data_IF_723443698851
#
_entry.id   IF_723443698851
#
_cell.length_a   1.000
_cell.length_b   1.000
_cell.length_c   1.000
_cell.angle_alpha   90.00
_cell.angle_beta   90.00
_cell.angle_gamma   90.00
#
_symmetry.space_group_name_H-M   'P 1'
#
loop_
_entity.id
_entity.type
_entity.pdbx_description
1 polymer ?
#
# COMPACT_ATOMS: atom_id res chain seq x y z
N UNK A 1 11.20 -16.97 12.01
CA UNK A 1 10.39 -16.68 11.25
C UNK A 1 10.27 -15.85 10.82
N UNK A 2 9.59 -15.89 9.14
CA UNK A 2 8.78 -14.61 8.27
C UNK A 2 7.62 -14.32 8.58
N UNK A 3 7.08 -13.07 8.97
CA UNK A 3 5.84 -13.05 8.19
C UNK A 3 5.58 -10.93 8.17
N UNK A 4 4.48 -11.01 7.39
CA UNK A 4 3.87 -9.85 6.80
C UNK A 4 2.43 -9.86 6.98
N UNK A 5 1.69 -8.34 7.52
CA UNK A 5 0.88 -8.06 7.35
C UNK A 5 0.56 -7.10 6.44
N UNK A 6 -0.53 -6.35 5.96
CA UNK A 6 -0.71 -5.67 4.79
C UNK A 6 -2.63 -5.02 5.24
N UNK A 7 -3.11 -4.00 4.96
CA UNK A 7 -4.03 -3.58 5.21
C UNK A 7 -5.12 -2.63 4.11
N UNK A 8 -5.91 -2.91 3.05
CA UNK A 8 -6.67 -1.74 2.23
C UNK A 8 -7.33 -0.65 2.96
N UNK A 9 -7.33 -0.27 4.00
CA UNK A 9 -7.94 0.66 4.29
C UNK A 9 -9.75 0.23 5.18
N UNK A 10 -10.28 1.14 5.92
CA UNK A 10 -11.09 0.54 6.85
C UNK A 10 -12.56 0.76 5.87
N UNK A 11 -13.66 0.12 6.02
CA UNK A 11 -15.06 0.57 5.52
C UNK A 11 -15.36 0.57 6.73
N UNK A 12 -17.12 0.86 6.58
CA UNK A 12 -18.23 0.72 7.32
C UNK A 12 -18.85 -0.45 7.66
N UNK A 13 -18.75 -1.13 8.51
CA UNK A 13 -18.93 -2.32 9.21
C UNK A 13 -20.68 -2.42 8.95
N UNK A 14 -21.15 -3.55 8.03
CA UNK A 14 -22.86 -3.82 7.76
C UNK A 14 -23.24 -3.08 7.03
N UNK A 15 -22.77 -2.17 6.05
CA UNK A 15 -23.61 -1.62 5.13
C UNK A 15 -22.94 -1.69 3.63
N UNK A 16 -21.63 -2.59 3.89
CA UNK A 16 -21.12 -2.93 2.55
C UNK A 16 -20.61 -4.56 2.57
N UNK A 17 -21.30 -4.93 1.50
CA UNK A 17 -20.45 -6.30 1.54
C UNK A 17 -19.02 -5.96 0.76
N UNK A 18 -17.94 -6.76 1.72
CA UNK A 18 -16.50 -6.97 1.02
C UNK A 18 -16.47 -7.46 -0.56
N UNK A 19 -15.96 -6.42 -1.16
CA UNK A 19 -15.51 -6.33 -2.83
C UNK A 19 -14.52 -8.19 -2.70
N UNK A 20 -14.86 -8.66 -3.23
CA UNK A 20 -14.44 -10.23 -3.21
C UNK A 20 -13.05 -10.00 -4.43
N UNK A 21 -13.23 -8.99 -4.89
CA UNK A 21 -11.95 -8.42 -6.15
C UNK A 21 -11.13 -7.68 -5.54
N UNK A 22 -10.99 -7.05 -4.17
CA UNK A 22 -9.99 -6.16 -2.90
C UNK A 22 -9.61 -7.14 -2.47
N UNK A 23 -10.29 -8.04 -2.11
CA UNK A 23 -9.64 -8.87 -0.86
C UNK A 23 -9.09 -9.75 -2.04
N UNK A 24 -8.77 -9.97 -3.02
CA UNK A 24 -8.04 -11.07 -3.96
C UNK A 24 -6.96 -9.92 -4.32
N UNK A 25 -7.21 -8.75 -4.48
CA UNK A 25 -5.92 -8.00 -4.24
C UNK A 25 -4.99 -7.18 -3.45
N UNK A 26 -5.90 -7.96 -2.38
CA UNK A 26 -4.91 -7.88 -0.70
C UNK A 26 -4.13 -9.14 -0.74
N UNK A 27 -4.79 -10.56 -1.21
CA UNK A 27 -4.04 -11.95 -1.19
C UNK A 27 -2.95 -11.99 -2.33
N UNK A 28 -2.76 -11.03 -3.27
CA UNK A 28 -1.44 -10.56 -4.36
C UNK A 28 -0.86 -9.96 -3.97
N UNK A 29 -1.31 -8.36 -2.88
CA UNK A 29 -0.27 -7.73 -2.71
C UNK A 29 0.82 -8.58 -1.17
N UNK A 30 0.05 -8.77 -0.51
CA UNK A 30 0.91 -9.78 0.59
C UNK A 30 1.73 -10.74 -0.02
N UNK A 31 1.13 -11.78 -1.10
CA UNK A 31 1.87 -12.32 -1.79
C UNK A 31 3.47 -12.03 -2.53
N UNK A 32 3.19 -10.30 -2.99
CA UNK A 32 4.22 -9.80 -3.43
C UNK A 32 5.46 -9.83 -2.13
N UNK A 33 5.21 -9.01 -1.07
CA UNK A 33 5.74 -8.84 -0.21
C UNK A 33 6.86 -10.13 0.16
N UNK A 34 5.56 -10.86 0.71
CA UNK A 34 5.71 -12.33 1.37
C UNK A 34 7.35 -12.98 0.48
N UNK A 35 6.57 -12.87 -0.69
CA UNK A 35 8.24 -13.60 -1.91
C UNK A 35 9.29 -12.95 -1.65
N UNK A 36 9.43 -11.56 -1.73
CA UNK A 36 10.06 -10.41 -1.34
C UNK A 36 11.25 -11.20 -0.93
N UNK A 37 10.41 -11.33 0.53
CA UNK A 37 10.68 -11.91 2.06
C UNK A 37 11.50 -13.35 1.87
N UNK A 38 10.63 -14.57 1.29
CA UNK A 38 11.59 -15.57 0.91
C UNK A 38 12.83 -15.50 0.39
N UNK A 39 12.99 -14.96 -1.06
CA UNK A 39 14.00 -14.64 -2.02
C UNK A 39 15.08 -13.76 -0.91
N UNK A 40 15.12 -13.50 0.09
CA UNK A 40 16.41 -12.88 0.92
C UNK A 40 16.42 -11.62 1.18
N UNK A 41 15.22 -10.67 0.63
CA UNK A 41 14.78 -9.27 0.96
C UNK A 41 14.69 -8.76 2.09
N UNK A 42 14.83 -7.80 2.25
CA UNK A 42 14.48 -6.94 4.18
C UNK A 42 13.01 -6.61 4.13
N UNK A 43 12.80 -6.60 5.42
CA UNK A 43 11.63 -6.11 6.04
C UNK A 43 11.16 -4.77 4.99
N UNK A 44 11.92 -3.73 4.95
CA UNK A 44 11.62 -2.84 4.14
C UNK A 44 11.23 -2.93 2.27
N UNK A 45 12.06 -4.17 1.64
CA UNK A 45 11.81 -4.81 0.27
C UNK A 45 10.30 -4.85 0.03
N UNK A 46 10.37 -5.95 1.04
CA UNK A 46 9.04 -6.40 1.45
C UNK A 46 7.65 -5.63 1.48
N UNK A 47 8.16 -4.31 2.46
CA UNK A 47 6.68 -3.65 2.67
C UNK A 47 6.57 -3.26 1.57
N UNK A 48 7.82 -1.94 1.06
CA UNK A 48 7.73 -1.45 -0.59
C UNK A 48 6.72 -2.34 -1.42
N UNK A 49 7.40 -3.72 -1.67
CA UNK A 49 6.58 -4.56 -2.85
C UNK A 49 5.59 -4.64 -2.60
N UNK A 50 4.94 -4.26 -1.17
CA UNK A 50 3.27 -4.55 -1.21
C UNK A 50 2.56 -3.99 -1.32
N UNK A 51 3.40 -2.27 -0.75
CA UNK A 51 2.49 -1.00 -1.33
C UNK A 51 2.36 -0.82 -2.65
N UNK A 52 3.91 -0.87 -2.93
CA UNK A 52 3.84 -0.16 -4.52
C UNK A 52 2.89 -1.23 -5.80
N UNK A 53 2.55 -2.20 -5.10
CA UNK A 53 1.22 -3.28 -5.31
C UNK A 53 -0.06 -2.72 -5.90
N UNK A 54 0.03 -2.20 -4.54
CA UNK A 54 -1.25 -2.01 -4.04
C UNK A 54 -1.56 -0.40 -4.71
N UNK A 55 -0.60 0.29 -4.67
CA UNK A 55 -0.61 1.48 -5.46
C UNK A 55 -0.96 1.78 -7.26
N UNK A 56 -0.97 0.64 -7.46
CA UNK A 56 -1.18 1.04 -9.18
C UNK A 56 -2.72 0.17 -8.78
N UNK A 57 -3.22 -0.06 -7.64
CA UNK A 57 -4.72 -0.78 -7.74
C UNK A 57 -5.95 0.33 -7.87
N UNK A 58 -6.64 0.07 -9.05
CA UNK A 58 -7.79 1.00 -8.38
C UNK A 58 -8.87 1.09 -7.25
N UNK A 59 -9.05 0.01 -6.84
CA UNK A 59 -9.60 -0.76 -5.47
C UNK A 59 -8.88 0.34 -4.15
N UNK A 60 -7.44 0.39 -3.81
CA UNK A 60 -7.47 1.05 -2.75
C UNK A 60 -7.38 2.62 -3.39
N UNK A 61 -7.66 3.35 -1.53
CA UNK A 61 -6.80 4.44 -1.50
C UNK A 61 -5.81 5.19 -1.77
N UNK A 62 -4.76 4.75 -2.55
CA UNK A 62 -3.87 5.15 -2.70
C UNK A 62 -3.19 5.32 -4.21
N UNK A 63 -2.11 5.80 -4.27
CA UNK A 63 -1.42 5.76 -5.90
C UNK A 63 -2.68 6.15 -6.93
N UNK A 64 -2.75 5.42 -8.02
CA UNK A 64 -3.86 5.21 -9.28
C UNK A 64 -5.01 5.67 -8.59
N UNK A 65 -5.42 4.38 -7.49
CA UNK A 65 -7.14 4.32 -7.15
C UNK A 65 -7.56 6.07 -5.95
N UNK A 66 -6.55 6.68 -5.50
CA UNK A 66 -6.24 7.89 -5.13
C UNK A 66 -7.72 8.40 -5.11
N UNK A 67 -8.21 9.34 -3.69
CA UNK A 67 -9.92 9.92 -3.95
C UNK A 67 -9.01 11.56 -4.46
N UNK A 68 -10.18 12.43 -4.82
CA UNK A 68 -9.83 13.58 -5.40
C UNK A 68 -9.86 14.82 -3.93
N UNK A 69 -8.75 15.70 -4.07
CA UNK A 69 -9.36 16.63 -3.03
C UNK A 69 -10.53 17.90 -3.30
N UNK A 70 -10.70 19.17 -2.93
CA UNK A 70 -11.73 19.52 -3.09
C UNK A 70 -11.72 20.10 -4.07
N UNK A 71 -10.93 20.66 -4.97
CA UNK A 71 -10.33 20.76 -6.28
C UNK A 71 -10.45 19.83 -7.27
N UNK A 72 -10.44 18.71 -7.26
CA UNK A 72 -11.03 17.39 -8.10
C UNK A 72 -9.61 16.73 -8.64
N UNK A 73 -8.20 17.01 -7.67
CA UNK A 73 -7.10 16.53 -8.24
C UNK A 73 -6.53 15.63 -7.15
N UNK A 74 -5.88 14.75 -7.37
CA UNK A 74 -4.69 13.66 -6.69
C UNK A 74 -3.78 14.29 -6.16
N UNK A 75 -3.49 14.50 -4.47
CA UNK A 75 -2.67 14.14 -3.83
C UNK A 75 -2.15 12.74 -3.18
N UNK A 76 -0.88 12.91 -2.84
CA UNK A 76 -0.60 11.36 -2.41
C UNK A 76 0.33 12.03 -0.89
N UNK A 77 0.31 11.13 -0.16
CA UNK A 77 1.07 11.25 0.88
C UNK A 77 1.71 9.58 1.23
N UNK A 78 2.40 9.28 1.80
CA UNK A 78 3.37 8.02 1.91
C UNK A 78 4.61 8.06 3.43
N UNK A 79 4.59 7.07 3.89
CA UNK A 79 5.72 7.30 4.55
C UNK A 79 6.54 5.38 4.77
N UNK A 80 7.86 5.49 4.81
CA UNK A 80 8.52 4.29 5.29
C UNK A 80 9.30 4.00 6.39
N UNK A 81 9.60 3.62 7.17
CA UNK A 81 10.85 3.33 8.41
C UNK A 81 11.39 2.18 8.43
N UNK A 82 12.41 2.49 8.25
CA UNK A 82 13.16 1.07 8.93
C UNK A 82 13.44 0.21 10.93
N UNK A 83 12.68 -0.22 11.29
CA UNK A 83 12.48 -0.52 12.34
C UNK A 83 14.28 -0.96 12.77
N UNK A 84 15.20 -1.39 12.01
CA UNK A 84 16.54 -1.82 12.89
C UNK A 84 17.61 -0.42 12.52
N UNK A 85 17.59 0.70 11.71
CA UNK A 85 18.21 1.79 12.32
C UNK A 85 17.64 3.02 12.30
N UNK A 86 15.93 2.96 12.64
CA UNK A 86 15.16 3.62 12.97
C UNK A 86 15.20 5.02 12.00
N UNK A 87 15.74 4.71 10.09
CA UNK A 87 15.53 5.57 9.62
C UNK A 87 14.29 5.85 8.88
N UNK A 88 13.95 6.83 8.75
CA UNK A 88 12.50 7.15 7.99
C UNK A 88 12.30 7.67 7.14
N UNK A 89 11.74 7.53 6.04
CA UNK A 89 11.42 8.78 4.63
C UNK A 89 9.76 9.19 4.65
N UNK A 90 9.31 10.05 4.24
CA UNK A 90 8.33 10.79 3.95
C UNK A 90 8.14 11.87 2.80
N UNK A 91 6.88 11.41 2.13
CA UNK A 91 6.57 12.56 0.79
C UNK A 91 4.88 13.22 1.64
N UNK A 92 4.61 14.31 1.05
CA UNK A 92 3.11 14.88 1.50
C UNK A 92 2.99 15.78 0.17
N UNK A 93 1.79 15.69 0.01
CA UNK A 93 1.02 16.68 -0.87
C UNK A 93 1.38 16.21 -2.44
N UNK A 94 2.30 15.20 -2.52
CA UNK A 94 2.97 15.29 -4.15
C UNK A 94 1.80 14.76 -4.88
N UNK A 95 2.22 14.84 -6.48
CA UNK A 95 1.17 15.04 -7.21
C UNK A 95 2.17 14.28 -8.58
N UNK A 96 1.80 13.71 -9.55
CA UNK A 96 2.28 13.12 -10.84
C UNK A 96 2.97 12.22 -10.55
N UNK A 97 3.16 11.64 -9.41
CA UNK A 97 4.02 10.21 -9.01
C UNK A 97 2.90 9.41 -9.04
N UNK A 98 3.92 8.26 -9.76
CA UNK A 98 3.14 6.92 -9.60
C UNK A 98 3.14 6.20 -8.33
N UNK A 99 3.87 6.31 -7.77
CA UNK A 99 4.02 5.90 -6.39
C UNK A 99 4.88 6.74 -5.33
N UNK A 100 4.07 6.77 -4.36
CA UNK A 100 4.59 7.90 -3.46
C UNK A 100 5.40 7.54 -2.38
#
# INVERSE_FOLDING_TARGET
MKAIIIHGGVRVYGKLKENPERVDELKKAVKMGYETLLEGGSALDAVEASVRYMEDSPLFNAGYGSSLNILGEVELDASIMDGKSLRAGAVGGVKGVRHA
#
